data_IF_838907801476
#
_entry.id   IF_838907801476
#
_cell.length_a   1.000
_cell.length_b   1.000
_cell.length_c   1.000
_cell.angle_alpha   90.00
_cell.angle_beta   90.00
_cell.angle_gamma   90.00
#
_symmetry.space_group_name_H-M   'P 1'
#
loop_
_entity.id
_entity.type
_entity.pdbx_description
1 polymer ?
#
# COMPACT_ATOMS: atom_id res chain seq x y z
N UNK A 1 13.35 9.79 -9.15
CA UNK A 1 14.80 8.23 -9.28
C UNK A 1 14.70 7.04 -8.10
N UNK A 2 14.16 7.18 -7.08
CA UNK A 2 14.53 6.43 -5.67
C UNK A 2 13.23 4.96 -5.59
N UNK A 3 11.85 6.47 -6.04
CA UNK A 3 10.91 5.44 -5.78
C UNK A 3 10.53 4.58 -6.81
N UNK A 4 10.96 4.39 -8.22
CA UNK A 4 11.14 3.75 -9.58
C UNK A 4 11.77 2.12 -8.72
N UNK A 5 13.14 2.61 -8.05
CA UNK A 5 13.92 1.52 -7.65
C UNK A 5 13.09 0.62 -6.66
N UNK A 6 12.49 1.53 -5.75
CA UNK A 6 11.31 0.71 -4.81
C UNK A 6 10.65 -0.46 -5.20
N UNK A 7 9.93 0.71 -6.58
CA UNK A 7 8.82 -0.09 -6.89
C UNK A 7 9.05 -1.54 -7.60
N UNK A 8 10.31 -1.32 -8.29
CA UNK A 8 10.79 -2.12 -8.75
C UNK A 8 11.39 -3.97 -7.89
N UNK A 9 11.89 -3.41 -6.95
CA UNK A 9 12.03 -3.85 -5.88
C UNK A 9 10.85 -4.73 -5.03
N UNK A 10 9.44 -3.99 -4.92
CA UNK A 10 8.34 -4.60 -4.67
C UNK A 10 7.95 -5.76 -5.94
N UNK A 11 7.85 -5.22 -6.75
CA UNK A 11 7.80 -6.71 -7.78
C UNK A 11 8.22 -8.05 -7.71
N UNK A 12 9.64 -7.59 -7.09
CA UNK A 12 10.06 -9.17 -6.42
C UNK A 12 9.54 -9.39 -5.82
N UNK A 13 8.17 -9.25 -4.49
CA UNK A 13 7.64 -10.28 -3.43
C UNK A 13 6.84 -10.40 -4.60
N UNK A 14 6.71 -11.88 -4.45
CA UNK A 14 5.47 -12.80 -4.99
C UNK A 14 4.02 -12.49 -4.31
N UNK A 15 3.49 -11.82 -4.74
CA UNK A 15 1.74 -12.18 -4.68
C UNK A 15 1.15 -12.72 -3.30
N UNK A 16 1.42 -11.98 -1.91
CA UNK A 16 0.94 -12.83 -0.89
C UNK A 16 -0.17 -13.07 -0.75
N UNK A 17 -1.27 -12.08 -1.21
CA UNK A 17 -2.69 -12.09 -1.27
C UNK A 17 -3.31 -13.04 -1.68
N UNK A 18 -4.41 -13.97 -1.64
CA UNK A 18 -5.06 -14.17 -2.42
C UNK A 18 -5.43 -14.17 -3.89
N UNK A 19 -4.85 -14.51 -5.01
CA UNK A 19 -5.65 -14.20 -6.14
C UNK A 19 -6.59 -15.06 -6.76
N UNK A 20 -6.72 -16.24 -5.81
CA UNK A 20 -7.80 -17.41 -6.74
C UNK A 20 -9.42 -17.25 -6.48
N UNK A 21 -9.57 -16.56 -5.71
CA UNK A 21 -10.60 -15.80 -5.42
C UNK A 21 -10.98 -14.96 -4.22
N UNK A 22 -11.12 -13.31 -4.85
CA UNK A 22 -11.28 -12.42 -4.18
C UNK A 22 -11.01 -11.13 -5.07
N UNK A 23 -11.49 -9.94 -5.13
CA UNK A 23 -11.41 -8.92 -5.61
C UNK A 23 -10.40 -7.95 -5.19
N UNK A 24 -9.06 -8.56 -5.85
CA UNK A 24 -7.84 -7.29 -5.52
C UNK A 24 -7.84 -5.99 -6.57
N UNK A 25 -8.25 -5.07 -5.91
CA UNK A 25 -8.68 -3.77 -6.14
C UNK A 25 -7.41 -2.59 -6.52
N UNK A 26 -6.54 -3.01 -5.01
CA UNK A 26 -5.36 -2.09 -4.74
C UNK A 26 -4.43 -2.75 -5.70
N UNK A 27 -3.39 -1.99 -5.82
CA UNK A 27 -2.28 -2.85 -6.36
C UNK A 27 -1.49 -3.09 -5.40
N UNK A 28 -0.68 -4.12 -4.90
CA UNK A 28 0.90 -4.53 -4.05
C UNK A 28 1.28 -3.20 -3.80
N UNK A 29 2.03 -2.55 -4.71
CA UNK A 29 2.95 -1.84 -4.35
C UNK A 29 2.09 -0.16 -4.07
N UNK A 30 1.10 -0.18 -4.17
CA UNK A 30 0.17 0.71 -3.62
C UNK A 30 0.65 0.72 -2.12
N UNK A 31 -0.30 -0.34 -1.87
CA UNK A 31 -0.38 -0.60 -0.49
C UNK A 31 1.07 -0.70 0.60
N UNK A 32 1.52 -1.31 -0.18
CA UNK A 32 3.11 -1.66 0.49
C UNK A 32 3.92 -0.16 0.69
N UNK A 33 3.78 0.78 -0.54
CA UNK A 33 4.77 2.00 -0.04
C UNK A 33 3.76 3.04 0.94
N UNK A 34 2.57 2.91 0.69
CA UNK A 34 1.70 3.89 1.84
C UNK A 34 1.77 3.53 3.55
N UNK A 35 2.00 2.10 3.17
CA UNK A 35 2.35 1.62 4.93
C UNK A 35 3.72 1.68 5.49
N UNK A 36 4.64 1.54 4.30
CA UNK A 36 5.98 2.09 4.68
C UNK A 36 6.11 3.64 5.05
N UNK A 37 5.03 4.76 4.24
CA UNK A 37 5.41 5.61 4.62
C UNK A 37 5.17 5.93 6.18
N UNK A 38 4.07 5.47 6.28
CA UNK A 38 3.58 5.50 7.37
C UNK A 38 4.08 5.16 8.56
N UNK A 39 4.72 4.27 8.56
CA UNK A 39 5.63 3.75 9.66
C UNK A 39 6.77 4.72 9.84
N UNK A 40 7.38 5.51 8.43
CA UNK A 40 8.39 6.64 8.64
C UNK A 40 7.83 7.55 9.27
N UNK A 41 6.41 7.68 9.33
CA UNK A 41 6.11 9.05 9.58
C UNK A 41 5.82 8.31 11.01
N UNK A 42 5.92 7.64 11.71
CA UNK A 42 5.78 7.29 12.83
C UNK A 42 3.79 6.17 13.02
N UNK A 43 3.26 6.43 12.54
CA UNK A 43 2.42 5.25 12.70
C UNK A 43 2.41 4.08 12.83
N UNK A 44 1.24 3.47 13.94
CA UNK A 44 1.62 2.34 14.39
C UNK A 44 0.40 0.98 13.87
N UNK A 45 -0.56 1.50 13.30
CA UNK A 45 -1.13 0.54 12.86
C UNK A 45 -2.47 0.73 11.54
N UNK A 46 -3.18 -0.17 11.41
CA UNK A 46 -3.62 -0.33 10.14
C UNK A 46 -4.44 1.05 9.56
N UNK A 47 -5.39 1.84 11.07
CA UNK A 47 -5.99 2.70 10.62
C UNK A 47 -5.19 4.10 10.05
N UNK A 48 -4.19 4.41 10.99
CA UNK A 48 -2.86 5.08 10.54
C UNK A 48 -2.41 5.24 8.90
N UNK A 49 -2.32 3.92 8.88
CA UNK A 49 -2.32 3.84 7.38
C UNK A 49 -3.28 4.24 6.56
N UNK A 50 -4.75 4.10 6.81
CA UNK A 50 -5.88 4.21 6.22
C UNK A 50 -5.78 6.24 6.45
N UNK A 51 -5.47 6.64 7.26
CA UNK A 51 -6.00 7.95 7.50
C UNK A 51 -4.48 8.65 6.65
N UNK A 52 -3.58 8.07 7.49
CA UNK A 52 -1.96 8.67 6.43
C UNK A 52 -2.16 8.66 4.74
N UNK A 53 -2.88 7.98 4.09
CA UNK A 53 -3.56 7.45 2.80
C UNK A 53 -4.39 8.86 2.64
N UNK A 54 -5.68 8.30 2.94
CA UNK A 54 -6.52 9.87 2.97
C UNK A 54 -5.93 10.92 3.08
N UNK A 55 -5.03 11.46 4.06
CA UNK A 55 -4.77 13.33 3.96
C UNK A 55 -4.00 13.01 3.33
N UNK A 56 -3.40 12.61 3.12
CA UNK A 56 -1.88 12.58 1.98
C UNK A 56 -1.90 12.27 0.15
N UNK A 57 -3.45 11.76 0.28
CA UNK A 57 -3.81 11.49 -1.29
C UNK A 57 -3.08 11.86 -2.33
N UNK A 58 -3.53 13.32 -2.54
CA UNK A 58 -2.87 13.89 -3.62
C UNK A 58 -1.59 13.79 -4.04
N UNK A 59 -0.65 14.06 -2.95
CA UNK A 59 0.65 13.80 -2.77
C UNK A 59 1.12 12.36 -3.63
N UNK A 60 0.49 11.47 -2.62
CA UNK A 60 0.62 9.96 -2.79
C UNK A 60 0.34 9.72 -4.85
N UNK A 61 -0.53 10.16 -5.15
CA UNK A 61 -0.91 10.10 -6.83
C UNK A 61 0.35 10.50 -7.97
N UNK A 62 0.92 11.16 -7.10
CA UNK A 62 2.01 12.20 -8.04
C UNK A 62 2.93 10.98 -8.06
N UNK A 63 3.23 9.63 -7.55
CA UNK A 63 3.60 8.86 -7.70
C UNK A 63 3.54 7.37 -7.42
N UNK A 64 2.06 7.08 -6.90
CA UNK A 64 1.27 5.88 -7.19
C UNK A 64 0.09 6.01 -8.14
N UNK A 65 -0.43 4.92 -8.28
CA UNK A 65 -1.23 4.78 -9.47
C UNK A 65 -2.87 5.07 -8.72
N UNK A 66 -3.09 4.17 -7.70
CA UNK A 66 -4.02 4.22 -6.89
C UNK A 66 -5.39 4.21 -7.98
N UNK A 67 -5.64 3.06 -8.57
CA UNK A 67 -6.55 2.89 -9.51
C UNK A 67 -8.14 2.78 -8.69
N UNK A 68 -8.36 2.44 -7.57
CA UNK A 68 -9.36 2.29 -6.52
C UNK A 68 -9.26 3.48 -5.47
N UNK A 69 -8.60 4.47 -5.39
CA UNK A 69 -7.92 4.98 -4.05
C UNK A 69 -7.45 4.43 -3.22
N UNK A 70 -7.51 4.54 -2.07
CA UNK A 70 -6.90 4.42 -0.94
C UNK A 70 -7.24 3.38 -0.08
N UNK A 71 -6.55 2.26 0.32
CA UNK A 71 -7.08 1.24 0.61
C UNK A 71 -7.60 0.89 2.72
N UNK A 72 -8.52 0.79 2.61
CA UNK A 72 -8.82 0.39 4.29
C UNK A 72 -7.96 0.21 4.78
N UNK A 73 -8.25 0.02 6.26
CA UNK A 73 -7.13 -0.38 7.24
C UNK A 73 -7.54 -1.63 7.34
N UNK A 74 -8.24 -2.26 6.99
CA UNK A 74 -8.70 -4.12 6.40
C UNK A 74 -7.55 -4.26 5.15
N UNK A 75 -7.97 -3.98 3.88
CA UNK A 75 -6.83 -3.85 3.09
C UNK A 75 -5.16 -4.09 3.77
N UNK A 76 -4.87 -3.20 4.28
CA UNK A 76 -3.82 -3.13 4.90
C UNK A 76 -3.49 -4.37 5.56
N UNK A 77 -4.17 -4.64 6.81
CA UNK A 77 -4.36 -5.79 7.72
C UNK A 77 -4.29 -6.50 6.80
N UNK A 78 -5.43 -6.77 5.80
CA UNK A 78 -4.89 -8.69 4.86
C UNK A 78 -3.83 -8.89 4.33
N UNK A 79 -2.95 -7.85 4.19
CA UNK A 79 -1.82 -7.85 3.25
C UNK A 79 -0.74 -8.00 4.39
N UNK A 80 -0.36 -7.63 5.24
CA UNK A 80 0.72 -7.40 6.39
C UNK A 80 0.89 -8.72 7.41
N UNK A 81 -0.47 -9.02 7.33
CA UNK A 81 -0.60 -10.34 8.40
C UNK A 81 -0.09 -11.51 7.32
N UNK A 82 0.00 -11.22 5.90
CA UNK A 82 0.66 -12.55 5.02
C UNK A 82 1.80 -12.32 4.80
N UNK A 83 3.19 -11.01 5.36
CA UNK A 83 3.99 -10.93 5.20
C UNK A 83 5.15 -11.40 6.46
#
# INVERSE_FOLDING_TARGET
MEIENLKKTIITIREPRRISYGNIRHRLDDIIIIGLCTVICGGEDYNDMEEFGLEREEWLRTFLELPNGIPDSDTFRRLFERI
#
